data_IF_629130975343
#
_entry.id   IF_629130975343
#
_cell.length_a   1.000
_cell.length_b   1.000
_cell.length_c   1.000
_cell.angle_alpha   90.00
_cell.angle_beta   90.00
_cell.angle_gamma   90.00
#
_symmetry.space_group_name_H-M   'P 1'
#
loop_
_entity.id
_entity.type
_entity.pdbx_description
1 polymer ?
#
# COMPACT_ATOMS: atom_id res chain seq x y z
N UNK A 1 -18.49 -20.63 40.45
CA UNK A 1 -18.06 -20.73 38.89
C UNK A 1 -18.75 -19.46 38.42
N UNK A 2 -19.71 -18.36 38.56
CA UNK A 2 -20.13 -17.04 38.00
C UNK A 2 -19.28 -15.88 38.09
N UNK A 3 -18.40 -16.13 39.54
CA UNK A 3 -16.98 -15.19 39.48
C UNK A 3 -16.16 -15.20 38.53
N UNK A 4 -15.89 -16.08 37.86
CA UNK A 4 -14.70 -16.62 36.99
C UNK A 4 -15.14 -16.51 35.70
N UNK A 5 -16.16 -16.54 34.71
CA UNK A 5 -17.27 -16.16 33.99
C UNK A 5 -16.83 -14.77 33.37
N UNK A 6 -17.08 -13.91 34.68
CA UNK A 6 -16.98 -12.52 34.44
C UNK A 6 -15.13 -11.87 34.31
N UNK A 7 -14.76 -12.26 34.86
CA UNK A 7 -13.02 -12.21 34.71
C UNK A 7 -12.39 -12.44 34.10
N UNK A 8 -13.16 -13.82 33.38
CA UNK A 8 -12.62 -13.95 31.83
C UNK A 8 -13.29 -13.51 30.84
N UNK A 9 -14.42 -13.03 30.96
CA UNK A 9 -14.80 -11.88 29.80
C UNK A 9 -14.42 -10.60 29.93
N UNK A 10 -14.03 -10.10 31.00
CA UNK A 10 -13.52 -8.83 31.11
C UNK A 10 -11.62 -9.37 30.64
N UNK A 11 -11.19 -10.31 30.96
CA UNK A 11 -9.15 -10.54 30.51
C UNK A 11 -9.90 -10.89 28.80
N UNK A 12 -10.97 -11.44 28.35
CA UNK A 12 -10.85 -11.38 27.03
C UNK A 12 -11.30 -10.17 25.98
N UNK A 13 -11.86 -9.37 27.00
CA UNK A 13 -12.02 -7.74 26.20
C UNK A 13 -10.61 -7.44 26.23
N UNK A 14 -10.72 -7.11 27.09
CA UNK A 14 -8.67 -6.34 27.27
C UNK A 14 -7.46 -7.31 26.08
N UNK A 15 -7.93 -8.42 25.65
CA UNK A 15 -7.10 -9.04 25.03
C UNK A 15 -7.48 -8.87 23.70
N UNK A 16 -8.15 -8.83 23.50
CA UNK A 16 -9.15 -8.20 22.00
C UNK A 16 -8.58 -6.92 21.48
N UNK A 17 -9.21 -6.11 22.51
CA UNK A 17 -8.08 -4.32 22.03
C UNK A 17 -6.68 -4.89 21.72
N UNK A 18 -5.96 -5.50 22.86
CA UNK A 18 -4.94 -5.48 22.88
C UNK A 18 -4.25 -6.13 21.48
N UNK A 19 -4.96 -7.12 20.64
CA UNK A 19 -4.69 -7.63 19.47
C UNK A 19 -4.73 -6.81 18.73
N UNK A 20 -5.76 -5.99 18.16
CA UNK A 20 -6.31 -4.74 17.82
C UNK A 20 -5.53 -3.80 17.49
N UNK A 21 -5.02 -3.37 18.83
CA UNK A 21 -3.53 -1.77 18.53
C UNK A 21 -2.83 -2.98 17.84
N UNK A 22 -2.49 -3.76 17.89
CA UNK A 22 -1.15 -4.96 17.67
C UNK A 22 -1.29 -4.74 16.35
N UNK A 23 -2.19 -4.91 15.69
CA UNK A 23 -2.84 -4.99 14.26
C UNK A 23 -2.66 -4.06 13.66
N UNK A 24 -3.42 -3.16 14.45
CA UNK A 24 -3.86 -1.34 13.72
C UNK A 24 -1.81 -0.91 13.43
N UNK A 25 -0.99 -1.12 14.37
CA UNK A 25 0.73 -0.95 14.54
C UNK A 25 1.07 -1.60 13.54
N UNK A 26 0.70 -2.90 13.28
CA UNK A 26 1.42 -3.65 12.10
C UNK A 26 0.88 -3.48 10.85
N UNK A 27 -0.18 -2.89 10.72
CA UNK A 27 -0.67 -1.91 9.13
C UNK A 27 -0.27 -0.65 9.24
N UNK A 28 0.23 0.20 10.51
CA UNK A 28 1.13 1.00 10.30
C UNK A 28 2.28 1.13 9.81
N UNK A 29 3.24 0.24 10.41
CA UNK A 29 4.29 -0.27 10.62
C UNK A 29 4.51 -1.05 9.18
N UNK A 30 4.18 -2.06 8.30
CA UNK A 30 4.06 -2.47 7.21
C UNK A 30 3.78 -1.33 5.87
N UNK A 31 3.04 -0.31 5.88
CA UNK A 31 3.26 0.79 5.70
C UNK A 31 4.14 2.09 5.10
N UNK A 32 4.95 1.87 7.02
CA UNK A 32 6.15 2.46 6.94
C UNK A 32 7.62 1.59 6.52
N UNK A 33 7.45 0.49 6.61
CA UNK A 33 8.46 -0.36 6.35
C UNK A 33 8.57 -1.12 5.13
N UNK A 34 7.84 -0.80 4.21
CA UNK A 34 7.69 -0.47 2.80
C UNK A 34 8.50 0.75 2.20
N UNK A 35 9.14 1.58 3.28
CA UNK A 35 9.76 2.63 2.57
C UNK A 35 11.22 2.56 2.48
N UNK A 36 11.82 1.05 1.59
CA UNK A 36 12.77 1.47 0.39
C UNK A 36 11.82 2.15 -0.92
N UNK A 37 10.82 2.43 -0.63
CA UNK A 37 10.12 3.20 -1.87
C UNK A 37 9.16 4.48 -0.80
N UNK A 38 10.30 5.04 -0.44
CA UNK A 38 10.01 6.45 -0.13
C UNK A 38 9.07 7.76 -1.48
N UNK A 39 9.28 7.12 -2.61
CA UNK A 39 8.44 7.69 -3.70
C UNK A 39 6.72 7.87 -3.46
N UNK A 40 6.40 6.65 -2.82
CA UNK A 40 4.87 6.46 -2.68
C UNK A 40 3.77 7.59 -2.00
N UNK A 41 4.38 8.33 -0.62
CA UNK A 41 4.25 9.66 -0.71
C UNK A 41 3.31 10.61 -1.32
N UNK A 42 3.78 10.69 -2.66
CA UNK A 42 3.43 11.67 -3.57
C UNK A 42 3.00 11.08 -4.21
N UNK A 43 2.64 9.58 -4.85
CA UNK A 43 2.04 8.89 -5.86
C UNK A 43 0.23 9.10 -5.12
N UNK A 44 -0.32 9.07 -3.70
CA UNK A 44 -1.35 9.09 -3.14
C UNK A 44 -2.52 10.41 -4.03
N UNK A 45 -1.48 11.70 -4.17
CA UNK A 45 -1.97 12.52 -4.49
C UNK A 45 -2.00 12.72 -6.13
N UNK A 46 -1.38 11.52 -6.78
CA UNK A 46 -1.60 11.93 -8.37
C UNK A 46 -2.39 10.75 -8.74
N UNK A 47 -3.45 11.22 -9.62
CA UNK A 47 -4.64 10.37 -10.12
C UNK A 47 -4.03 9.18 -10.96
N UNK A 48 -4.40 7.88 -10.36
CA UNK A 48 -3.78 6.40 -11.17
C UNK A 48 -3.72 7.30 -12.71
N UNK A 49 -2.62 6.63 -13.41
CA UNK A 49 -2.56 6.91 -14.99
C UNK A 49 -4.09 6.31 -15.64
N UNK A 50 -4.50 6.75 -16.58
CA UNK A 50 -5.35 5.63 -16.81
C UNK A 50 -4.83 4.30 -18.48
N UNK A 51 -6.02 3.72 -19.07
CA UNK A 51 -5.51 2.20 -19.84
C UNK A 51 -4.54 3.30 -20.81
N UNK A 52 -4.83 4.45 -21.14
CA UNK A 52 -4.82 5.43 -22.43
C UNK A 52 -3.65 6.58 -22.02
N UNK A 53 -2.57 6.14 -22.09
CA UNK A 53 -1.42 7.34 -21.47
C UNK A 53 -0.93 8.69 -22.75
N UNK A 54 -1.44 9.48 -22.85
CA UNK A 54 -1.13 10.93 -23.74
C UNK A 54 0.21 11.30 -23.22
N UNK A 55 1.09 10.58 -24.34
CA UNK A 55 2.90 11.10 -23.83
C UNK A 55 2.79 12.66 -23.92
N UNK A 56 3.51 12.90 -23.04
CA UNK A 56 3.86 14.78 -22.79
C UNK A 56 5.18 14.54 -23.75
N UNK A 57 5.39 15.92 -24.11
CA UNK A 57 6.96 16.61 -24.87
C UNK A 57 7.86 15.92 -23.63
N UNK A 58 9.27 15.59 -24.02
CA UNK A 58 10.21 15.09 -23.55
C UNK A 58 10.29 13.87 -22.66
N UNK A 59 8.77 12.99 -22.51
CA UNK A 59 8.76 11.87 -21.73
C UNK A 59 9.20 10.56 -22.52
N UNK A 60 9.97 9.61 -21.88
CA UNK A 60 10.23 8.23 -22.57
C UNK A 60 8.88 7.24 -21.85
N UNK A 61 9.24 6.41 -21.90
CA UNK A 61 8.39 4.84 -21.91
C UNK A 61 8.95 4.27 -19.99
N UNK A 62 9.90 4.73 -19.92
CA UNK A 62 10.77 4.54 -18.61
C UNK A 62 10.23 5.22 -17.70
N UNK A 63 10.80 6.90 -17.92
CA UNK A 63 9.63 8.00 -17.00
C UNK A 63 8.50 8.15 -17.18
N UNK A 64 7.49 7.04 -17.53
CA UNK A 64 6.12 7.23 -18.12
C UNK A 64 6.05 5.72 -17.00
N UNK A 65 6.97 4.75 -17.16
CA UNK A 65 6.91 3.65 -16.26
C UNK A 65 6.81 3.92 -14.90
N UNK A 66 7.84 4.84 -14.18
CA UNK A 66 8.25 5.33 -12.81
C UNK A 66 6.63 6.54 -12.63
N UNK A 67 6.44 7.01 -13.42
CA UNK A 67 5.32 7.70 -12.97
C UNK A 67 3.70 7.08 -12.92
N UNK A 68 3.45 5.49 -13.52
CA UNK A 68 2.83 5.10 -13.99
C UNK A 68 2.79 3.89 -12.58
N UNK A 69 3.55 3.53 -11.98
CA UNK A 69 4.05 2.23 -11.97
C UNK A 69 4.19 0.81 -12.24
N UNK A 70 3.99 0.96 -13.75
CA UNK A 70 3.78 -0.20 -14.71
C UNK A 70 5.27 -0.66 -15.25
N UNK A 71 5.88 -1.16 -14.86
CA UNK A 71 7.63 -1.58 -15.13
C UNK A 71 7.77 -2.06 -16.46
N UNK A 72 6.55 -3.08 -16.62
CA UNK A 72 6.42 -3.83 -18.01
C UNK A 72 6.11 -3.17 -19.16
N UNK A 73 5.58 -1.56 -19.24
CA UNK A 73 5.54 -0.89 -20.57
C UNK A 73 6.49 -0.98 -21.29
N UNK A 74 7.29 -1.59 -21.28
CA UNK A 74 8.67 -1.81 -22.35
C UNK A 74 8.52 -2.67 -23.35
N UNK A 75 8.16 -3.76 -22.16
CA UNK A 75 8.07 -5.39 -22.91
C UNK A 75 6.89 -5.70 -23.52
N UNK A 76 5.66 -4.97 -23.55
CA UNK A 76 4.34 -4.98 -23.46
C UNK A 76 4.16 -3.95 -24.82
N UNK A 77 4.71 -3.07 -25.11
CA UNK A 77 4.70 -2.06 -26.05
C UNK A 77 4.49 -2.37 -27.50
N UNK A 78 3.63 -2.95 -28.38
CA UNK A 78 3.67 -3.63 -29.32
C UNK A 78 4.76 -2.98 -30.98
N UNK A 79 5.20 -1.62 -30.63
CA UNK A 79 5.84 -0.77 -31.47
C UNK A 79 7.22 -1.23 -30.91
N UNK A 80 7.86 -1.96 -30.18
CA UNK A 80 9.33 -2.23 -29.40
C UNK A 80 9.94 -3.75 -30.51
N UNK A 81 10.49 -3.66 -30.86
CA UNK A 81 10.73 -5.10 -31.35
C UNK A 81 12.39 -5.21 -31.43
#
# INVERSE_FOLDING_TARGET
MKKSMEIADSASWYCALALLTLILMGCIKTSSVSSDEAARGKQLLKPPCDEIYVVGEGETLHTISDKCDDPFIVERNPHIH
#
